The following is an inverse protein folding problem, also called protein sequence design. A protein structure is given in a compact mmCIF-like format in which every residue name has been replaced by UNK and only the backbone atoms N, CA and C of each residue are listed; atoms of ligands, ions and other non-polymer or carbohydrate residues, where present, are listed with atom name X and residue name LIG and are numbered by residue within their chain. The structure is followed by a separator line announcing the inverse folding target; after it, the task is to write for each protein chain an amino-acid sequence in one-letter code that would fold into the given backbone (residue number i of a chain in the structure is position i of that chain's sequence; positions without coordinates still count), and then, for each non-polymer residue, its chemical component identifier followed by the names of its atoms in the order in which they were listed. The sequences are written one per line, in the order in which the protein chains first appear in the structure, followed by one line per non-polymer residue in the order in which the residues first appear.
data_IF_565146361124
#
_entry.id   IF_565146361124
#
_cell.length_a   1.000
_cell.length_b   1.000
_cell.length_c   1.000
_cell.angle_alpha   90.00
_cell.angle_beta   90.00
_cell.angle_gamma   90.00
#
_symmetry.space_group_name_H-M   'P 1'
#
loop_
_entity.id
_entity.type
_entity.pdbx_description
1 polymer ?
#
# COMPACT_ATOMS: atom_id res chain seq x y z
N UNK A 1 18.14 -18.49 -0.62
CA UNK A 1 17.93 -19.08 0.24
C UNK A 1 17.58 -18.66 -0.83
N UNK A 2 17.43 -18.54 -1.06
CA UNK A 2 17.12 -18.46 -1.00
C UNK A 2 16.67 -17.86 -1.27
N UNK A 3 17.14 -18.45 -2.08
CA UNK A 3 16.83 -18.09 -1.98
C UNK A 3 16.75 -17.67 -2.60
N UNK A 4 16.44 -17.73 -2.70
CA UNK A 4 16.43 -17.52 -3.13
C UNK A 4 16.18 -17.61 -3.46
N UNK A 5 15.84 -17.85 -3.95
CA UNK A 5 16.16 -18.04 -4.13
C UNK A 5 15.12 -18.23 -4.55
N UNK A 6 15.03 -17.43 -4.38
CA UNK A 6 14.41 -18.20 -4.75
C UNK A 6 14.35 -18.32 -4.53
N UNK A 7 14.39 -17.79 -5.15
CA UNK A 7 13.86 -18.55 -5.20
C UNK A 7 13.65 -18.26 -5.48
N UNK A 8 13.19 -18.15 -6.28
CA UNK A 8 12.80 -19.19 -6.15
C UNK A 8 12.44 -19.14 -6.64
N UNK A 9 12.16 -19.27 -6.86
CA UNK A 9 12.03 -19.39 -6.80
C UNK A 9 11.54 -20.05 -7.13
N UNK A 10 10.92 -19.63 -7.30
CA UNK A 10 10.39 -20.50 -7.07
C UNK A 10 10.10 -20.52 -7.47
N UNK A 11 9.40 -20.59 -7.35
CA UNK A 11 8.60 -20.43 -8.29
C UNK A 11 7.81 -19.94 -8.38
N UNK A 12 8.29 -19.48 -8.67
CA UNK A 12 6.85 -18.79 -8.02
C UNK A 12 6.18 -19.29 -8.92
N UNK A 13 4.74 -19.27 -8.49
CA UNK A 13 3.76 -19.96 -9.03
C UNK A 13 3.33 -18.78 -10.06
N UNK A 14 2.84 -19.10 -10.30
CA UNK A 14 2.48 -17.83 -11.09
C UNK A 14 1.80 -17.11 -10.20
N UNK A 15 1.59 -16.46 -10.37
CA UNK A 15 0.95 -16.01 -9.26
C UNK A 15 1.44 -16.90 -7.95
N UNK A 16 1.78 -17.57 -8.06
CA UNK A 16 2.25 -18.75 -6.73
C UNK A 16 2.12 -17.96 -5.91
N UNK A 17 1.74 -18.15 -5.25
CA UNK A 17 1.64 -17.77 -3.82
C UNK A 17 1.12 -16.13 -3.64
N UNK A 18 0.67 -15.59 -4.72
CA UNK A 18 0.49 -14.09 -4.26
C UNK A 18 -1.19 -14.18 -4.15
N UNK A 19 -1.56 -13.53 -3.79
CA UNK A 19 -2.86 -13.30 -3.39
C UNK A 19 -3.77 -11.99 -4.06
N UNK A 20 -4.34 -12.15 -4.86
CA UNK A 20 -5.05 -11.14 -5.55
C UNK A 20 -6.52 -10.82 -4.94
N UNK A 21 -5.95 -9.59 -4.09
CA UNK A 21 -7.30 -9.10 -3.54
C UNK A 21 -8.46 -8.30 -4.19
N UNK A 22 -7.92 -7.18 -5.08
CA UNK A 22 -8.30 -6.20 -5.93
C UNK A 22 -7.51 -6.91 -7.39
N UNK A 23 -8.47 -6.94 -8.35
CA UNK A 23 -8.51 -7.59 -9.63
C UNK A 23 -7.68 -6.24 -10.42
N UNK A 24 -7.22 -6.31 -11.10
CA UNK A 24 -5.60 -5.44 -11.75
C UNK A 24 -5.63 -3.82 -11.05
N UNK A 25 -5.38 -4.07 -10.03
CA UNK A 25 -5.21 -2.87 -9.24
C UNK A 25 -3.82 -2.37 -9.28
N UNK A 26 -2.65 -2.34 -10.54
CA UNK A 26 -1.50 -1.91 -10.50
C UNK A 26 -0.80 -1.96 -9.69
N UNK A 27 0.23 -0.97 -10.16
CA UNK A 27 1.72 -0.85 -8.96
C UNK A 27 1.42 0.20 -8.20
N UNK A 28 2.03 0.43 -7.25
CA UNK A 28 2.43 2.13 -6.83
C UNK A 28 3.43 1.93 -6.48
N UNK A 29 3.98 2.91 -5.46
CA UNK A 29 5.39 3.15 -4.70
C UNK A 29 5.27 2.61 -3.18
N UNK A 30 6.24 2.53 -2.86
CA UNK A 30 6.54 2.46 -1.45
C UNK A 30 7.86 2.69 -1.13
N UNK A 31 8.29 3.20 0.15
CA UNK A 31 9.36 3.54 0.82
C UNK A 31 10.19 2.10 0.77
N UNK A 32 11.71 2.25 1.05
CA UNK A 32 12.51 1.19 1.20
C UNK A 32 12.20 0.70 2.28
N UNK A 33 11.62 1.27 3.49
CA UNK A 33 11.45 0.98 4.67
C UNK A 33 10.35 -0.43 4.55
N UNK A 34 9.10 0.45 3.35
CA UNK A 34 7.78 -0.10 3.88
C UNK A 34 8.57 -2.17 2.75
N UNK A 35 8.72 -1.97 1.94
CA UNK A 35 9.41 -2.86 1.23
C UNK A 35 10.15 -4.02 1.93
N UNK A 36 11.03 -3.37 2.80
CA UNK A 36 11.94 -3.86 3.81
C UNK A 36 11.29 -4.49 4.95
N UNK A 37 10.24 -4.09 5.28
CA UNK A 37 9.37 -4.70 6.65
C UNK A 37 10.60 -3.46 8.02
N UNK A 38 10.85 -2.07 7.71
CA UNK A 38 11.47 -1.73 8.46
C UNK A 38 9.81 -1.02 8.74
N UNK A 39 9.26 -0.87 10.69
CA UNK A 39 8.31 -0.38 10.95
C UNK A 39 7.06 -1.08 10.06
N UNK A 40 5.76 -0.23 10.15
CA UNK A 40 4.45 -0.35 9.58
C UNK A 40 4.20 0.93 8.78
N UNK A 41 3.15 0.33 7.87
CA UNK A 41 2.58 1.14 6.86
C UNK A 41 1.98 2.52 8.12
N UNK A 42 2.08 4.10 7.89
CA UNK A 42 1.59 4.59 8.37
C UNK A 42 0.79 5.47 7.66
N UNK A 43 1.39 6.06 6.56
CA UNK A 43 0.67 7.46 5.24
C UNK A 43 0.43 6.36 4.22
N UNK A 44 -0.63 7.47 3.73
CA UNK A 44 -0.60 6.72 1.85
C UNK A 44 -1.38 8.56 1.42
N UNK A 45 -0.51 8.56 0.49
CA UNK A 45 -0.85 9.57 -0.73
C UNK A 45 -1.13 9.09 -2.16
N UNK A 46 -2.36 9.67 -2.87
CA UNK A 46 -2.27 9.49 -4.01
C UNK A 46 -2.27 10.12 -4.72
N UNK A 47 -1.45 10.23 -5.18
CA UNK A 47 -0.57 11.29 -6.63
C UNK A 47 -1.28 10.80 -8.07
N UNK A 48 -1.37 11.71 -8.70
CA UNK A 48 -1.84 10.93 -10.59
C UNK A 48 -0.78 10.44 -11.48
N UNK A 49 -1.08 9.62 -11.90
CA UNK A 49 -0.83 8.21 -12.29
C UNK A 49 0.43 8.64 -13.13
N UNK A 50 1.96 8.55 -13.02
CA UNK A 50 3.35 8.42 -14.02
C UNK A 50 3.38 7.74 -14.81
N UNK A 51 2.68 6.30 -14.90
CA UNK A 51 3.01 5.58 -15.85
C UNK A 51 1.44 4.53 -16.24
N UNK A 52 1.47 3.55 -16.97
CA UNK A 52 0.41 3.22 -17.21
C UNK A 52 -0.04 2.10 -16.25
N UNK A 53 0.48 1.53 -15.42
CA UNK A 53 0.84 0.35 -14.14
C UNK A 53 0.32 1.56 -12.92
N UNK A 54 0.90 2.37 -13.44
CA UNK A 54 1.02 3.07 -12.01
C UNK A 54 -0.20 3.59 -10.65
N UNK A 55 -0.94 3.11 -10.00
CA UNK A 55 -2.68 3.93 -9.31
C UNK A 55 -2.20 4.90 -8.61
N UNK A 56 -1.20 5.43 -8.46
CA UNK A 56 -1.33 6.94 -8.32
C UNK A 56 -0.48 6.55 -6.73
N UNK A 57 -0.94 5.94 -5.62
CA UNK A 57 -0.83 5.50 -4.46
C UNK A 57 0.59 5.38 -3.91
N UNK A 58 0.79 6.08 -2.85
CA UNK A 58 2.06 6.61 -2.23
C UNK A 58 2.35 6.23 -1.24
N UNK A 59 3.31 5.08 -0.72
CA UNK A 59 2.53 4.13 0.88
C UNK A 59 4.15 4.61 1.66
N UNK A 60 4.06 5.28 2.57
CA UNK A 60 4.96 5.68 3.96
C UNK A 60 4.78 4.60 4.93
N UNK A 61 6.03 4.48 5.54
CA UNK A 61 5.77 4.09 6.77
C UNK A 61 6.38 5.03 7.63
N UNK A 62 6.11 4.50 8.85
CA UNK A 62 6.96 4.96 10.13
C UNK A 62 7.59 5.38 10.97
N UNK A 63 8.46 4.81 10.36
CA UNK A 63 10.21 5.69 10.25
C UNK A 63 10.24 6.28 9.18
N UNK A 64 9.82 6.47 8.24
CA UNK A 64 10.19 7.30 6.86
C UNK A 64 9.71 8.98 7.23
N UNK A 65 11.23 9.55 8.10
CA UNK A 65 11.19 10.76 8.96
C UNK A 65 11.47 11.61 7.52
N UNK A 66 11.27 12.88 7.71
CA UNK A 66 11.82 13.83 6.53
C UNK A 66 13.40 13.86 6.23
N UNK A 67 14.31 13.29 6.80
CA UNK A 67 15.35 13.12 6.95
C UNK A 67 15.88 12.19 6.21
N UNK A 68 15.26 11.32 6.11
CA UNK A 68 15.19 9.82 5.35
C UNK A 68 14.56 10.20 4.01
N UNK A 69 14.06 11.07 3.87
CA UNK A 69 13.15 10.86 2.68
C UNK A 69 13.86 11.71 1.71
N UNK A 70 14.53 12.72 2.31
CA UNK A 70 15.51 13.81 1.74
C UNK A 70 17.04 13.13 1.18
N UNK A 71 17.44 11.80 1.64
CA UNK A 71 18.84 11.09 1.51
C UNK A 71 18.10 10.99 -0.50
N UNK A 72 17.47 10.49 -1.18
CA UNK A 72 18.07 10.41 -2.48
C UNK A 72 16.44 9.98 -2.78
N UNK A 73 16.18 8.52 -3.61
CA UNK A 73 14.99 8.41 -3.84
C UNK A 73 14.65 7.12 -3.12
N UNK A 74 14.13 7.26 -2.02
CA UNK A 74 13.47 6.01 -1.11
C UNK A 74 12.50 5.14 -2.28
N UNK A 75 11.96 5.53 -2.86
CA UNK A 75 10.62 4.63 -3.24
C UNK A 75 11.02 3.65 -4.25
N UNK A 76 10.40 2.32 -4.52
CA UNK A 76 10.74 1.60 -5.26
C UNK A 76 9.01 1.04 -5.54
N UNK A 77 8.91 0.63 -6.34
CA UNK A 77 7.74 -0.07 -7.23
C UNK A 77 7.41 -1.49 -6.69
N UNK A 78 5.87 -1.54 -6.15
CA UNK A 78 5.61 -2.61 -5.31
C UNK A 78 4.20 -2.84 -6.29
N UNK A 79 3.90 -4.22 -6.72
CA UNK A 79 2.45 -4.56 -6.79
C UNK A 79 1.47 -4.40 -5.68
N UNK A 80 0.10 -3.42 -5.93
CA UNK A 80 -0.21 -2.89 -5.07
C UNK A 80 -1.48 -3.85 -4.51
N UNK A 81 -1.71 -5.06 -4.81
CA UNK A 81 -1.54 -6.49 -3.93
C UNK A 81 -0.85 -6.99 -3.35
N UNK A 82 0.16 -6.86 -3.31
CA UNK A 82 1.63 -7.14 -2.55
C UNK A 82 1.63 -6.14 -1.68
N UNK A 83 1.59 -4.74 -1.65
CA UNK A 83 1.24 -3.98 -0.60
C UNK A 83 0.00 -4.31 0.61
N UNK A 84 -1.22 -4.60 -0.50
CA UNK A 84 -2.23 -5.03 0.53
C UNK A 84 -1.76 -6.64 1.69
N UNK A 85 -1.32 -7.34 1.43
CA UNK A 85 -1.08 -8.43 2.16
C UNK A 85 -0.19 -7.84 2.86
N UNK A 86 0.66 -6.91 2.77
CA UNK A 86 1.83 -6.33 3.91
C UNK A 86 0.56 -5.42 5.22
N UNK A 87 0.03 -4.77 4.47
CA UNK A 87 -1.24 -4.17 5.61
C UNK A 87 -2.62 -3.87 4.64
N UNK A 88 -3.29 -5.15 5.35
CA UNK A 88 -4.85 -5.45 4.51
C UNK A 88 -5.49 -4.17 4.64
N UNK A 89 -5.07 -3.16 5.20
CA UNK A 89 -5.97 -1.68 5.47
C UNK A 89 -6.06 -1.14 4.16
N UNK A 90 -4.98 -1.30 3.43
CA UNK A 90 -4.76 -0.62 2.43
C UNK A 90 -5.94 -0.95 0.98
N UNK A 91 -6.68 -2.11 1.13
CA UNK A 91 -7.81 -2.56 0.63
C UNK A 91 -9.04 -2.16 0.38
N UNK A 92 -9.28 -1.06 1.74
CA UNK A 92 -10.61 -0.37 1.48
C UNK A 92 -9.88 1.09 1.06
N UNK A 93 -8.98 1.61 0.89
CA UNK A 93 -9.09 2.87 0.36
C UNK A 93 -8.30 2.62 -1.79
N UNK A 94 -8.56 1.74 -2.25
CA UNK A 94 -7.71 1.40 -3.28
C UNK A 94 -8.78 2.62 -4.16
N UNK A 95 -10.26 2.64 -4.10
CA UNK A 95 -10.28 3.40 -5.36
C UNK A 95 -10.52 5.51 -4.74
N UNK A 96 -9.79 5.37 -3.48
CA UNK A 96 -9.72 6.79 -3.10
C UNK A 96 -9.47 8.19 -4.25
N UNK A 97 -10.03 8.85 -4.62
CA UNK A 97 -9.61 9.97 -5.38
C UNK A 97 -8.21 10.20 -5.10
N UNK A 98 -7.71 10.67 -6.27
CA UNK A 98 -6.31 11.60 -6.56
C UNK A 98 -6.58 12.78 -5.16
N UNK A 99 -5.21 12.94 -4.96
CA UNK A 99 -5.31 13.87 -4.14
C UNK A 99 -5.80 13.54 -2.37
N UNK A 100 -6.09 12.17 -2.38
CA UNK A 100 -6.37 11.41 -1.00
C UNK A 100 -5.03 12.10 0.14
N UNK A 101 -5.23 11.95 1.12
CA UNK A 101 -4.24 11.91 2.04
C UNK A 101 -4.59 11.78 2.85
N UNK A 102 -3.94 10.74 3.72
CA UNK A 102 -4.48 9.35 4.65
C UNK A 102 -3.64 8.86 5.62
N UNK A 103 -3.51 8.92 7.15
CA UNK A 103 -2.59 7.85 7.52
C UNK A 103 -3.65 6.82 8.54
N UNK A 104 -2.86 5.48 8.97
CA UNK A 104 -3.41 5.05 9.42
C UNK A 104 -3.13 5.02 11.46
N UNK A 105 -4.42 5.03 12.24
CA UNK A 105 -4.00 5.18 13.72
C UNK A 105 -4.26 3.63 14.13
N UNK A 106 -3.52 2.90 14.55
CA UNK A 106 -3.80 1.79 15.29
C UNK A 106 -3.61 1.83 16.82
N UNK A 107 -4.60 1.92 17.15
CA UNK A 107 -5.12 1.86 19.03
C UNK A 107 -5.76 0.82 19.11
N UNK A 108 -7.26 1.00 19.67
CA UNK A 108 -8.09 -0.33 19.81
C UNK A 108 -8.28 -1.10 18.49
N UNK A 109 -8.58 -0.64 17.06
CA UNK A 109 -8.82 -0.94 16.37
C UNK A 109 -7.97 -0.25 15.21
N UNK A 110 -8.11 -0.85 13.72
CA UNK A 110 -7.22 -0.16 13.10
C UNK A 110 -8.08 1.21 12.15
N UNK A 111 -7.87 2.27 12.47
CA UNK A 111 -8.89 3.63 11.65
C UNK A 111 -8.12 4.21 10.82
N UNK A 112 -8.54 4.96 9.73
CA UNK A 112 -8.16 5.43 8.65
C UNK A 112 -8.24 6.88 9.01
N UNK A 113 -7.78 8.00 8.87
CA UNK A 113 -7.67 9.11 9.26
C UNK A 113 -7.08 9.94 8.50
N UNK A 114 -8.48 10.75 7.92
CA UNK A 114 -8.13 11.89 6.28
C UNK A 114 -7.00 12.92 7.05
N UNK A 115 -6.05 12.88 6.58
CA UNK A 115 -5.16 14.05 7.47
C UNK A 115 -5.20 15.54 7.04
N UNK A 116 -6.02 16.01 5.75
CA UNK A 116 -6.76 17.13 5.52
C UNK A 116 -7.84 17.56 6.42
N UNK A 117 -8.94 16.67 7.20
CA UNK A 117 -9.79 17.32 8.17
C UNK A 117 -10.02 16.84 9.12
N UNK A 118 -8.85 15.56 9.72
CA UNK A 118 -8.56 15.23 10.84
C UNK A 118 -9.49 13.89 11.29
N UNK A 119 -11.03 13.72 10.19
CA UNK A 119 -11.64 13.02 10.58
C UNK A 119 -11.75 11.39 9.82
N UNK A 120 -12.12 10.67 11.17
CA UNK A 120 -12.12 9.45 10.89
C UNK A 120 -12.94 8.73 8.99
N UNK A 121 -12.24 8.05 8.49
CA UNK A 121 -12.82 7.67 7.34
C UNK A 121 -14.37 6.87 7.72
N UNK A 122 -15.54 6.99 7.15
CA UNK A 122 -16.47 6.15 7.66
C UNK A 122 -16.23 4.57 7.16
N UNK A 123 -16.77 3.20 7.86
CA UNK A 123 -17.05 1.75 7.61
C UNK A 123 -17.52 2.19 5.97
N UNK A 124 -18.35 2.57 6.14
CA UNK A 124 -19.21 2.76 4.59
C UNK A 124 -18.69 3.19 3.47
N UNK A 125 -17.42 4.18 3.48
CA UNK A 125 -16.62 4.62 2.37
C UNK A 125 -15.67 3.89 1.93
N UNK A 126 -15.43 2.39 2.21
CA UNK A 126 -14.31 1.99 2.21
C UNK A 126 -14.45 1.07 0.77
N UNK A 127 -13.73 0.94 0.01
CA UNK A 127 -13.57 -0.13 -1.29
C UNK A 127 -13.46 -1.84 -0.76
N UNK A 128 -14.91 -2.10 -1.65
CA UNK A 128 -14.74 -3.55 -1.29
C UNK A 128 -14.84 -4.59 -2.74
N UNK A 129 -13.75 -5.00 -2.63
CA UNK A 129 -13.10 -5.66 -4.13
C UNK A 129 -14.82 -6.39 -4.72
N UNK A 130 -14.99 -6.64 -5.68
CA UNK A 130 -15.96 -7.33 -6.29
C UNK A 130 -16.42 -8.29 -5.74
N UNK A 131 -15.59 -9.41 -5.79
CA UNK A 131 -15.38 -10.47 -5.48
C UNK A 131 -16.07 -11.06 -4.17
N UNK A 132 -16.10 -9.62 -2.94
CA UNK A 132 -16.72 -9.73 -2.01
C UNK A 132 -17.95 -9.16 -1.37
N UNK A 133 -18.70 -8.33 -3.02
CA UNK A 133 -19.87 -7.97 -3.15
C UNK A 133 -21.27 -8.75 -3.05
N UNK A 134 -21.94 -8.01 -2.43
CA UNK A 134 -23.41 -8.71 -2.36
C UNK A 134 -23.98 -8.63 -3.37
#
# INVERSE_FOLDING_TARGET
MAFGFRRKKEAEPPSGGRTEFIPQAGACLVTTHVRDGVGRIKFMHRDESKAPADNGWRIFGEHDTQEYMNQGNPFVIMDFNEACAIEPALIGIYDFPVGSDLRIERDERIRIIDVTTGREIPEENFYVPPQFRA
#
